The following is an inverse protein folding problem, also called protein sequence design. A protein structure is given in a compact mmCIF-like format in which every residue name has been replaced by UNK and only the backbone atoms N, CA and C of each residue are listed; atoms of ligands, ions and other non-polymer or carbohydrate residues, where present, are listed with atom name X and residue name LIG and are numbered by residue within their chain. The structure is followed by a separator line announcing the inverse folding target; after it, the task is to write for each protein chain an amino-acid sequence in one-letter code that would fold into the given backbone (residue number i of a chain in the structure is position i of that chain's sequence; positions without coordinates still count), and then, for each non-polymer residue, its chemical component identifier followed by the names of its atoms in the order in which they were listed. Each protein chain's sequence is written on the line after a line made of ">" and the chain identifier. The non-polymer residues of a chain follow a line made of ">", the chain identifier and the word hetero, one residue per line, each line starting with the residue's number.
data_IF_977393848049
#
_entry.id   IF_977393848049
#
_cell.length_a   1.000
_cell.length_b   1.000
_cell.length_c   1.000
_cell.angle_alpha   90.00
_cell.angle_beta   90.00
_cell.angle_gamma   90.00
#
_symmetry.space_group_name_H-M   'P 1'
#
loop_
_entity.id
_entity.type
_entity.pdbx_description
1 polymer ?
#
# COMPACT_ATOMS: atom_id res chain seq x y z
N UNK A 1 -24.56 8.24 -16.79
CA UNK A 1 -23.87 7.94 -15.23
C UNK A 1 -23.13 6.82 -15.09
N UNK A 2 -21.98 6.58 -15.04
CA UNK A 2 -21.35 5.91 -14.62
C UNK A 2 -21.80 4.84 -13.16
N UNK A 3 -21.88 3.56 -13.49
CA UNK A 3 -22.64 2.83 -12.08
C UNK A 3 -21.19 2.84 -10.75
N UNK A 4 -21.42 3.67 -10.08
CA UNK A 4 -20.62 3.59 -8.61
C UNK A 4 -21.87 2.62 -7.94
N UNK A 5 -21.38 1.03 -7.57
CA UNK A 5 -21.98 0.16 -6.77
C UNK A 5 -21.93 0.56 -5.09
N UNK A 6 -22.64 -0.04 -4.62
CA UNK A 6 -23.08 0.34 -2.96
C UNK A 6 -21.68 0.42 -2.76
N UNK A 7 -20.94 -0.87 -2.82
CA UNK A 7 -19.64 -1.79 -2.16
C UNK A 7 -18.31 -0.68 -2.27
N UNK A 8 -18.17 0.43 -3.41
CA UNK A 8 -17.24 0.95 -3.99
C UNK A 8 -16.94 2.22 -3.56
N UNK A 9 -15.49 2.12 -3.23
CA UNK A 9 -14.28 3.60 -2.42
C UNK A 9 -14.78 4.75 -3.20
N UNK A 10 -15.42 5.98 -2.69
CA UNK A 10 -15.66 7.10 -3.28
C UNK A 10 -14.17 8.07 -2.90
N UNK A 11 -13.30 8.47 -3.40
CA UNK A 11 -12.07 9.33 -2.77
C UNK A 11 -12.39 10.76 -3.80
N UNK A 12 -12.26 11.92 -3.35
CA UNK A 12 -12.44 12.93 -3.74
C UNK A 12 -10.71 13.78 -3.74
N UNK A 13 -10.05 14.03 -4.63
CA UNK A 13 -9.23 14.79 -4.85
C UNK A 13 -8.90 16.26 -5.36
N UNK A 14 -8.70 16.99 -5.12
CA UNK A 14 -8.24 18.31 -5.96
C UNK A 14 -7.75 18.80 -7.12
N UNK A 15 -8.65 18.38 -7.80
CA UNK A 15 -8.17 18.87 -9.44
C UNK A 15 -6.94 19.92 -10.02
N UNK A 16 -6.36 19.65 -11.13
CA UNK A 16 -5.65 20.96 -11.23
C UNK A 16 -6.43 21.91 -12.91
N UNK A 17 -7.75 21.14 -12.49
CA UNK A 17 -8.17 21.44 -13.73
C UNK A 17 -9.90 22.58 -13.25
N UNK A 18 -10.37 23.41 -14.21
CA UNK A 18 -11.49 24.04 -13.90
C UNK A 18 -12.79 22.55 -14.51
N UNK A 19 -12.53 21.85 -15.05
CA UNK A 19 -13.47 21.11 -15.10
C UNK A 19 -13.17 19.74 -13.82
N UNK A 20 -14.51 19.21 -13.21
CA UNK A 20 -15.17 18.07 -12.74
C UNK A 20 -13.91 16.80 -13.49
N UNK A 21 -13.39 16.11 -13.18
CA UNK A 21 -12.54 14.43 -13.93
C UNK A 21 -13.54 13.73 -12.91
N UNK A 22 -13.75 12.40 -13.74
CA UNK A 22 -14.09 11.29 -12.67
C UNK A 22 -13.58 10.18 -13.74
N UNK A 23 -12.16 9.42 -12.48
CA UNK A 23 -11.55 8.64 -12.71
C UNK A 23 -12.36 7.19 -11.64
N UNK A 24 -12.14 6.11 -12.86
CA UNK A 24 -12.26 4.72 -12.16
C UNK A 24 -10.60 3.93 -11.77
N UNK A 25 -10.45 3.93 -10.78
CA UNK A 25 -9.33 3.49 -10.60
C UNK A 25 -9.28 1.89 -9.58
N UNK A 26 -9.04 0.60 -10.18
CA UNK A 26 -8.79 -0.66 -9.56
C UNK A 26 -8.13 -0.57 -8.52
N UNK A 27 -8.88 -1.03 -6.95
CA UNK A 27 -8.01 -0.70 -5.85
C UNK A 27 -8.28 -1.58 -4.85
N UNK A 28 -8.04 -1.34 -3.91
CA UNK A 28 -7.95 -2.11 -2.31
C UNK A 28 -8.56 -1.53 -1.07
N UNK A 29 -9.62 -1.86 -0.41
CA UNK A 29 -9.57 -1.04 1.05
C UNK A 29 -9.66 -2.11 2.28
N UNK A 30 -9.06 -1.70 3.30
CA UNK A 30 -8.63 -2.31 4.53
C UNK A 30 -9.05 -1.71 5.87
N UNK A 31 -9.87 -1.98 6.47
CA UNK A 31 -9.93 -1.13 8.03
C UNK A 31 -9.06 -1.53 8.97
N UNK A 32 -7.48 -1.22 8.53
CA UNK A 32 -6.32 -0.95 9.18
C UNK A 32 -5.45 0.11 8.76
N UNK A 33 -5.41 1.20 9.65
CA UNK A 33 -4.89 2.30 9.30
C UNK A 33 -3.43 2.03 10.01
N UNK A 34 -2.33 3.34 10.13
CA UNK A 34 -1.28 3.58 10.77
C UNK A 34 -1.00 3.06 11.92
N UNK A 35 0.23 2.41 12.42
CA UNK A 35 0.41 1.64 13.74
C UNK A 35 0.72 3.29 14.35
N UNK A 36 1.33 4.42 13.66
CA UNK A 36 1.86 5.31 14.28
C UNK A 36 1.33 6.54 13.55
N UNK A 37 1.10 7.98 14.26
CA UNK A 37 0.86 8.66 13.93
C UNK A 37 2.08 9.66 13.45
N UNK A 38 3.30 9.41 13.27
CA UNK A 38 4.28 10.35 13.03
C UNK A 38 4.60 9.66 11.73
N UNK A 39 4.13 8.51 10.86
CA UNK A 39 4.19 8.33 9.79
C UNK A 39 3.32 9.37 8.92
N UNK A 40 2.43 10.46 9.44
CA UNK A 40 1.64 10.77 8.24
C UNK A 40 2.51 11.59 7.88
N UNK A 41 2.51 12.17 6.41
CA UNK A 41 3.10 12.90 5.11
C UNK A 41 2.03 13.97 4.99
N UNK A 42 1.41 14.18 4.98
CA UNK A 42 0.37 15.37 4.62
C UNK A 42 0.08 16.46 5.25
N UNK A 43 0.21 17.98 5.12
CA UNK A 43 -0.35 19.19 6.30
C UNK A 43 -1.92 18.78 5.90
N UNK A 44 -2.16 18.74 5.04
CA UNK A 44 -4.29 18.57 4.57
C UNK A 44 -4.58 17.24 4.52
N UNK A 45 -5.04 16.88 6.36
CA UNK A 45 -5.85 15.82 6.70
C UNK A 45 -4.39 14.98 7.85
N UNK A 46 -5.21 13.91 8.45
CA UNK A 46 -4.43 13.00 9.21
C UNK A 46 -3.86 11.79 8.03
N UNK A 47 -3.14 12.26 7.26
CA UNK A 47 -2.88 10.72 6.12
C UNK A 47 -1.42 10.83 5.93
N UNK A 48 -0.98 9.10 5.04
CA UNK A 48 0.09 9.03 4.89
C UNK A 48 -0.28 8.88 3.37
N UNK A 49 0.34 9.63 2.24
CA UNK A 49 0.11 9.27 0.89
C UNK A 49 1.49 9.16 0.08
N UNK A 50 1.54 7.89 -0.78
CA UNK A 50 2.75 7.27 -1.09
C UNK A 50 2.21 7.08 -2.44
N UNK A 51 3.45 7.30 -3.61
CA UNK A 51 3.23 6.97 -5.22
C UNK A 51 4.56 5.77 -5.38
N UNK A 52 3.72 5.00 -6.19
CA UNK A 52 5.13 3.85 -6.91
C UNK A 52 5.73 3.52 -5.91
N UNK A 53 4.86 2.80 -4.80
CA UNK A 53 5.10 1.77 -3.59
C UNK A 53 5.57 0.51 -3.86
N UNK A 54 6.64 0.03 -2.96
CA UNK A 54 6.78 -1.19 -2.81
C UNK A 54 5.78 -1.47 -1.47
N UNK A 55 5.28 -2.42 -1.30
CA UNK A 55 5.13 -3.56 -0.31
C UNK A 55 5.36 -4.80 0.05
N UNK A 56 6.04 -4.70 1.27
CA UNK A 56 6.40 -5.66 1.81
C UNK A 56 5.06 -6.71 3.10
N UNK A 57 4.74 -7.83 2.84
CA UNK A 57 3.41 -8.49 3.61
C UNK A 57 4.59 -9.24 4.52
N UNK A 58 3.93 -9.27 5.96
CA UNK A 58 4.22 -10.62 6.93
C UNK A 58 3.19 -11.18 7.48
N UNK A 59 3.51 -12.53 7.37
CA UNK A 59 2.36 -13.63 8.24
C UNK A 59 2.64 -13.44 10.12
N UNK A 60 3.67 -12.92 10.53
CA UNK A 60 4.66 -12.91 11.65
C UNK A 60 4.59 -11.25 12.11
N UNK A 61 4.64 -11.32 13.41
CA UNK A 61 5.31 -10.12 14.21
C UNK A 61 6.69 -9.55 13.81
N UNK A 62 6.89 -8.49 13.44
CA UNK A 62 8.15 -7.90 13.02
C UNK A 62 8.41 -6.92 14.62
N UNK A 63 9.85 -7.33 14.99
CA UNK A 63 10.38 -6.57 16.04
C UNK A 63 11.47 -5.73 16.62
N UNK A 64 12.34 -6.86 15.08
CA UNK A 64 13.82 -6.54 14.88
C UNK A 64 13.79 -5.27 13.74
N UNK A 65 14.56 -4.62 13.87
CA UNK A 65 14.89 -3.96 12.52
C UNK A 65 15.74 -4.78 11.82
N UNK A 66 16.28 -5.79 11.68
CA UNK A 66 17.02 -6.33 11.24
C UNK A 66 16.46 -7.38 9.80
N UNK A 67 14.78 -7.37 10.45
CA UNK A 67 13.87 -7.95 9.27
C UNK A 67 13.50 -6.95 7.79
N UNK A 68 13.59 -5.43 8.90
CA UNK A 68 12.71 -4.71 7.75
C UNK A 68 14.53 -4.10 6.75
N UNK A 69 15.57 -4.02 7.27
CA UNK A 69 16.77 -3.55 6.49
C UNK A 69 16.54 -4.11 5.24
N UNK A 70 16.67 -5.24 4.73
CA UNK A 70 16.26 -5.66 3.15
C UNK A 70 15.42 -5.13 2.33
N UNK A 71 14.49 -5.10 2.90
CA UNK A 71 13.28 -4.80 2.17
C UNK A 71 13.00 -3.67 1.88
N UNK A 72 13.89 -2.14 2.69
CA UNK A 72 14.51 -1.07 3.14
C UNK A 72 15.36 -0.75 2.10
N UNK A 73 16.44 -2.02 1.97
CA UNK A 73 17.54 -0.90 1.17
C UNK A 73 16.94 -0.69 -0.36
N UNK A 74 15.99 -2.04 -0.60
CA UNK A 74 15.66 -2.59 -2.23
C UNK A 74 14.67 -1.42 -2.51
N UNK A 75 13.81 -0.87 -1.88
CA UNK A 75 13.26 0.13 -2.14
C UNK A 75 13.90 1.46 -2.18
N UNK A 76 14.95 1.73 -0.87
CA UNK A 76 15.53 3.29 -1.39
C UNK A 76 16.65 2.87 -2.40
N UNK A 77 17.39 1.92 -3.32
CA UNK A 77 18.02 1.76 -4.02
C UNK A 77 17.28 2.00 -5.57
N UNK A 78 15.76 2.02 -5.32
CA UNK A 78 14.75 2.17 -6.23
C UNK A 78 14.34 3.30 -6.43
N UNK A 79 14.35 4.07 -4.92
CA UNK A 79 13.75 5.38 -4.73
C UNK A 79 12.30 5.51 -4.43
N UNK A 80 12.11 4.29 -4.05
CA UNK A 80 11.02 4.02 -3.83
C UNK A 80 10.46 4.04 -2.15
N UNK A 81 8.83 4.54 -2.12
CA UNK A 81 8.29 4.51 -0.98
C UNK A 81 8.43 2.69 -0.33
N UNK A 82 8.52 2.40 0.99
CA UNK A 82 7.84 1.16 1.12
C UNK A 82 6.77 1.16 2.23
N UNK A 83 5.67 0.48 2.34
CA UNK A 83 4.66 -0.21 3.07
C UNK A 83 5.00 -1.58 3.60
N UNK A 84 4.77 -1.13 5.06
CA UNK A 84 4.97 -2.51 5.80
C UNK A 84 3.65 -3.45 5.99
N UNK A 85 2.92 -4.43 5.88
CA UNK A 85 1.82 -4.61 6.72
C UNK A 85 1.98 -6.20 7.31
N UNK A 86 2.06 -6.37 8.46
CA UNK A 86 2.40 -7.19 9.36
C UNK A 86 1.76 -7.32 10.53
N UNK A 87 1.65 -8.96 10.85
CA UNK A 87 0.45 -9.02 12.05
C UNK A 87 0.68 -7.96 13.31
N UNK A 88 1.76 -7.96 13.59
CA UNK A 88 2.56 -6.17 14.21
C UNK A 88 3.51 -5.88 14.20
N UNK A 89 3.98 -4.79 14.13
CA UNK A 89 5.50 -4.08 14.08
C UNK A 89 5.21 -3.41 15.23
N UNK A 90 6.44 -3.78 16.25
CA UNK A 90 6.42 -3.12 17.55
C UNK A 90 8.04 -2.99 18.12
N UNK A 91 8.33 -2.50 19.03
CA UNK A 91 9.25 -2.83 19.97
C UNK A 91 10.51 -1.85 19.46
N UNK A 92 12.12 -2.52 19.06
CA UNK A 92 12.96 -1.98 17.99
C UNK A 92 12.46 -1.32 16.65
N UNK A 93 12.10 -2.39 16.00
CA UNK A 93 11.71 -2.18 14.63
C UNK A 93 10.95 -0.86 14.56
N UNK A 94 9.26 -0.55 15.11
CA UNK A 94 8.52 0.59 15.41
C UNK A 94 9.33 1.89 15.64
N UNK A 95 10.01 1.94 16.80
CA UNK A 95 10.85 2.87 16.99
C UNK A 95 11.99 3.37 16.29
N UNK A 96 12.66 2.70 15.70
CA UNK A 96 13.79 2.76 14.33
C UNK A 96 12.95 3.47 13.10
N UNK A 97 11.96 2.49 12.64
CA UNK A 97 10.80 3.33 11.73
C UNK A 97 10.36 4.79 11.93
N UNK A 98 9.99 4.92 13.03
CA UNK A 98 9.38 6.53 13.40
C UNK A 98 10.58 7.21 13.29
N UNK A 99 11.90 7.18 14.40
CA UNK A 99 12.60 7.94 14.23
C UNK A 99 13.37 7.77 13.18
N UNK A 100 13.63 7.62 11.95
CA UNK A 100 14.37 7.14 10.88
C UNK A 100 12.85 8.15 9.80
N UNK A 101 11.98 7.88 10.24
CA UNK A 101 10.91 8.85 9.24
C UNK A 101 11.03 10.12 9.78
N UNK A 102 11.15 10.66 11.05
CA UNK A 102 10.97 12.32 11.25
C UNK A 102 12.51 12.77 11.10
N UNK A 103 13.67 11.96 11.75
CA UNK A 103 15.43 12.38 11.46
C UNK A 103 15.53 12.26 9.80
N UNK A 104 15.18 11.56 8.97
CA UNK A 104 16.12 11.18 7.76
C UNK A 104 14.56 11.60 6.67
N UNK A 105 13.41 11.79 6.78
CA UNK A 105 12.52 11.50 5.74
C UNK A 105 12.36 10.59 5.55
N UNK A 106 13.05 8.99 6.16
CA UNK A 106 12.52 7.77 5.29
C UNK A 106 11.11 7.81 5.12
N UNK A 107 10.62 7.28 3.99
CA UNK A 107 9.70 7.40 3.18
C UNK A 107 8.88 5.62 3.48
N UNK A 108 8.81 5.36 4.73
CA UNK A 108 7.75 4.28 4.83
C UNK A 108 6.59 4.35 6.08
N UNK A 109 5.94 3.58 5.83
CA UNK A 109 4.68 3.73 6.56
C UNK A 109 4.37 1.78 7.15
N UNK A 110 4.05 1.92 8.68
CA UNK A 110 3.63 0.23 8.78
C UNK A 110 2.22 0.80 9.12
N UNK A 111 1.57 -0.82 9.01
CA UNK A 111 0.23 -0.91 8.88
C UNK A 111 -0.16 -2.41 9.87
N UNK A 112 -0.92 -2.86 10.42
CA UNK A 112 -1.10 -3.91 11.21
C UNK A 112 -2.17 -4.72 9.93
N UNK A 113 -1.85 -6.09 9.44
CA UNK A 113 -2.50 -6.91 9.17
C UNK A 113 -4.21 -6.95 9.58
N UNK A 114 -5.17 -6.95 8.71
CA UNK A 114 -6.22 -7.05 9.14
C UNK A 114 -6.99 -8.12 9.22
N UNK A 115 -7.90 -9.09 9.81
CA UNK A 115 -8.32 -9.79 10.49
C UNK A 115 -7.07 -10.65 12.09
N UNK A 116 -7.81 -11.94 12.05
CA UNK A 116 -7.22 -12.89 12.88
C UNK A 116 -6.80 -14.36 12.38
N UNK A 117 -5.62 -14.63 13.04
CA UNK A 117 -5.76 -16.89 13.08
C UNK A 117 -5.64 -16.58 11.32
N UNK A 118 -6.37 -17.68 10.70
CA UNK A 118 -6.11 -18.41 9.30
C UNK A 118 -7.12 -16.87 8.44
N UNK A 119 -7.83 -16.62 8.96
CA UNK A 119 -8.85 -15.27 8.37
C UNK A 119 -7.26 -14.37 8.05
N UNK A 120 -6.51 -13.97 8.81
CA UNK A 120 -5.47 -13.05 8.50
C UNK A 120 -4.73 -13.32 7.43
N UNK A 121 -4.17 -14.69 7.50
CA UNK A 121 -3.39 -15.47 6.50
C UNK A 121 -4.09 -14.82 5.53
N UNK A 122 -5.40 -15.62 4.83
CA UNK A 122 -6.19 -15.88 4.02
C UNK A 122 -5.97 -14.71 3.00
N UNK A 123 -6.47 -13.37 4.23
CA UNK A 123 -6.91 -11.50 3.52
C UNK A 123 -4.85 -11.66 3.56
N UNK A 124 -4.07 -11.96 3.69
CA UNK A 124 -2.53 -11.49 3.21
C UNK A 124 -2.41 -12.21 2.31
N UNK A 125 -2.89 -13.56 2.03
CA UNK A 125 -2.50 -13.79 -0.15
C UNK A 125 -3.46 -13.48 -1.04
N UNK A 126 -4.56 -13.04 -0.59
CA UNK A 126 -5.01 -12.17 -1.65
C UNK A 126 -4.74 -10.70 -1.58
N UNK A 127 -4.02 -9.98 -0.77
CA UNK A 127 -3.36 -9.03 -0.95
C UNK A 127 -2.06 -9.43 -1.83
N UNK A 128 -1.31 -10.31 -1.36
CA UNK A 128 0.27 -10.49 -2.58
C UNK A 128 -0.51 -11.12 -4.01
N UNK A 129 -1.72 -11.87 -3.86
CA UNK A 129 -1.91 -11.74 -5.52
C UNK A 129 -2.10 -10.28 -6.10
N UNK A 130 -2.97 -9.76 -5.49
CA UNK A 130 -3.15 -8.32 -5.87
C UNK A 130 -2.10 -7.44 -6.67
N UNK A 131 -1.12 -7.36 -6.00
CA UNK A 131 0.15 -6.82 -5.46
C UNK A 131 1.81 -7.33 -6.28
N UNK A 132 1.08 -8.44 -6.54
CA UNK A 132 2.26 -9.40 -7.22
C UNK A 132 3.20 -9.89 -6.30
N UNK A 133 3.48 -10.25 -4.99
CA UNK A 133 4.29 -10.46 -4.30
C UNK A 133 4.28 -11.31 -3.68
N UNK A 134 4.75 -11.59 -2.39
CA UNK A 134 5.00 -12.80 -1.76
C UNK A 134 4.56 -12.60 -0.13
N UNK A 135 3.94 -13.45 0.87
CA UNK A 135 3.77 -13.66 2.51
C UNK A 135 5.07 -14.03 3.04
N UNK A 136 5.46 -13.20 3.76
CA UNK A 136 6.66 -13.75 3.99
C UNK A 136 6.36 -14.36 6.21
N UNK A 137 7.38 -15.33 6.21
CA UNK A 137 7.14 -16.38 7.19
C UNK A 137 5.81 -17.21 7.20
N UNK A 138 5.32 -17.05 5.83
CA UNK A 138 3.94 -18.22 6.13
C UNK A 138 4.51 -19.83 6.45
N UNK A 139 3.87 -20.52 6.83
CA UNK A 139 4.32 -21.68 7.14
C UNK A 139 4.55 -22.82 5.51
N UNK A 140 5.66 -23.53 5.39
CA UNK A 140 5.98 -24.10 4.30
C UNK A 140 6.93 -22.99 3.37
N UNK A 141 6.85 -21.76 3.02
CA UNK A 141 7.95 -20.97 2.49
C UNK A 141 9.30 -21.18 3.30
N UNK A 142 10.53 -20.87 3.14
CA UNK A 142 12.19 -21.01 3.78
C UNK A 142 12.28 -19.16 3.56
N UNK A 143 10.73 -18.25 3.51
CA UNK A 143 11.23 -16.52 2.90
C UNK A 143 11.15 -16.19 4.37
N UNK A 144 12.61 -16.21 5.25
CA UNK A 144 12.76 -15.20 6.11
C UNK A 144 13.01 -13.56 5.24
N UNK A 145 12.24 -12.13 6.59
CA UNK A 145 12.51 -11.26 5.97
C UNK A 145 13.88 -9.91 6.22
N UNK A 146 14.65 -11.35 6.28
CA UNK A 146 15.94 -10.95 6.18
C UNK A 146 16.98 -11.19 4.75
N UNK A 147 15.77 -12.21 4.48
CA UNK A 147 16.33 -12.52 2.50
C UNK A 147 15.36 -11.79 1.05
N UNK A 148 14.80 -11.23 1.73
CA UNK A 148 13.94 -10.34 0.82
C UNK A 148 14.78 -9.92 -0.88
N UNK A 149 13.82 -10.08 -1.88
CA UNK A 149 14.83 -9.97 -3.05
C UNK A 149 13.58 -9.19 -3.44
N UNK A 150 14.31 -7.90 -4.15
CA UNK A 150 13.22 -7.01 -5.48
C UNK A 150 12.38 -7.83 -5.91
N UNK A 151 12.14 -9.12 -6.22
CA UNK A 151 10.28 -9.54 -6.60
C UNK A 151 9.60 -10.40 -5.95
N UNK A 152 10.44 -10.52 -4.58
CA UNK A 152 9.43 -10.40 -3.69
C UNK A 152 8.47 -9.55 -3.02
N UNK A 153 8.76 -8.16 -3.44
CA UNK A 153 8.06 -6.94 -2.75
C UNK A 153 6.90 -7.16 -3.89
N UNK A 154 5.90 -6.39 -3.66
CA UNK A 154 4.62 -5.76 -3.75
C UNK A 154 4.92 -4.51 -4.82
N UNK A 155 4.18 -4.46 -5.54
CA UNK A 155 4.25 -3.08 -6.35
C UNK A 155 2.48 -2.08 -6.31
N UNK A 156 2.65 -1.22 -6.19
CA UNK A 156 1.20 -0.23 -5.89
C UNK A 156 1.54 0.88 -6.04
N UNK A 157 0.67 1.29 -7.20
CA UNK A 157 0.85 2.79 -7.91
C UNK A 157 0.18 3.86 -6.70
N UNK A 158 -0.40 3.82 -5.99
CA UNK A 158 -1.07 4.76 -4.81
C UNK A 158 -0.92 4.02 -3.49
N UNK A 159 -0.92 4.58 -2.39
CA UNK A 159 -1.12 4.37 -1.48
C UNK A 159 -1.06 5.29 -0.43
N UNK A 160 -2.72 5.67 0.39
CA UNK A 160 -3.51 6.31 1.29
C UNK A 160 -3.29 5.59 2.23
N UNK A 161 -3.33 5.63 3.36
CA UNK A 161 -3.47 5.53 4.96
C UNK A 161 -3.59 6.54 5.95
N UNK A 162 -5.03 6.30 6.27
CA UNK A 162 -5.47 6.78 7.80
C UNK A 162 -5.23 6.53 8.89
N UNK A 163 -5.98 6.85 10.11
CA UNK A 163 -6.09 6.49 11.26
C UNK A 163 -6.83 4.89 11.26
N UNK A 164 -7.99 4.71 10.41
CA UNK A 164 -8.88 3.62 10.38
C UNK A 164 -8.54 2.79 9.34
N UNK A 165 -8.31 3.34 8.28
CA UNK A 165 -8.58 2.78 6.88
C UNK A 165 -6.93 3.04 6.34
N UNK A 166 -7.10 1.66 5.25
CA UNK A 166 -5.78 2.08 4.48
C UNK A 166 -5.80 1.74 2.70
N UNK A 167 -5.62 2.46 2.00
CA UNK A 167 -6.66 1.98 0.14
C UNK A 167 -5.49 1.78 -0.52
N UNK A 168 -5.00 0.95 -1.40
CA UNK A 168 -3.95 0.60 -2.50
C UNK A 168 -4.57 0.79 -3.52
N UNK A 169 -4.35 1.73 -4.16
CA UNK A 169 -4.66 2.04 -5.52
C UNK A 169 -3.66 1.56 -6.71
N UNK A 170 -4.23 0.76 -7.84
CA UNK A 170 -3.34 0.34 -9.28
C UNK A 170 -2.50 1.46 -9.78
N UNK A 171 -1.66 1.04 -10.31
CA UNK A 171 -1.22 2.80 -11.54
C UNK A 171 -2.25 2.98 -12.13
N UNK A 172 -2.33 4.24 -12.64
CA UNK A 172 -3.44 5.13 -13.29
C UNK A 172 -2.44 4.71 -14.25
N UNK A 173 -3.55 4.17 -15.41
CA UNK A 173 -2.65 3.89 -16.95
C UNK A 173 -2.93 5.60 -17.06
N UNK A 174 -1.68 6.07 -17.59
CA UNK A 174 -1.78 7.24 -17.91
C UNK A 174 -2.23 6.99 -19.54
N UNK A 175 -3.01 6.97 -20.05
CA UNK A 175 -3.56 7.97 -21.06
C UNK A 175 -5.13 8.50 -20.94
N UNK A 176 -4.86 9.95 -20.37
CA UNK A 176 -6.01 10.40 -20.76
C UNK A 176 -7.03 10.37 -22.25
N UNK A 177 -6.33 10.20 -22.95
CA UNK A 177 -6.71 9.85 -24.54
C UNK A 177 -7.81 7.93 -24.47
N UNK A 178 -7.81 7.23 -23.43
CA UNK A 178 -8.37 6.07 -23.78
C UNK A 178 -9.48 6.02 -22.87
N UNK A 179 -9.63 6.58 -22.23
CA UNK A 179 -11.11 6.61 -21.30
C UNK A 179 -11.83 7.39 -21.83
N UNK A 180 -11.86 8.72 -23.07
CA UNK A 180 -12.60 8.62 -23.41
C UNK A 180 -12.94 7.81 -24.97
N UNK A 181 -12.46 7.15 -25.36
CA UNK A 181 -12.07 6.44 -26.94
C UNK A 181 -12.84 4.55 -25.90
N UNK A 182 -13.27 4.59 -25.52
CA UNK A 182 -13.74 3.63 -24.78
C UNK A 182 -15.38 3.64 -24.67
N UNK A 183 -15.43 5.05 -25.18
CA UNK A 183 -17.27 5.32 -24.65
C UNK A 183 -17.80 5.86 -26.28
N UNK A 184 -17.23 5.70 -27.58
CA UNK A 184 -17.29 6.02 -28.56
C UNK A 184 -17.81 4.23 -29.30
N UNK A 185 -17.06 3.35 -29.16
CA UNK A 185 -17.35 2.07 -29.88
C UNK A 185 -18.62 0.97 -29.61
N UNK A 186 -19.17 1.66 -28.21
CA UNK A 186 -20.34 0.56 -27.30
C UNK A 186 -22.17 1.13 -27.74
N UNK A 187 -21.76 2.24 -28.68
CA UNK A 187 -23.15 3.28 -28.58
C UNK A 187 -23.57 2.89 -30.57
N UNK A 188 -22.46 2.10 -31.49
CA UNK A 188 -22.20 2.13 -33.13
C UNK A 188 -22.60 0.19 -33.10
N UNK A 189 -23.14 -0.66 -32.23
CA UNK A 189 -23.68 -1.97 -32.07
C UNK A 189 -25.13 -2.39 -31.31
#
# INVERSE_FOLDING_TARGET
>A
MKNVRRKDVITVKDGKTLNDELDIIEGMKFYRGYISPYFINTSKGQKCEFQDVHVLLSAKKISSVQSIVPAHEIASAHHKPLVIIAEAVDGEALSTLVLNRLKVGLQVIAVKAPGFGDNRKNQLKDRAIATGNVVFGEEGLTLHSEAVQHHDLGKVGEVVVTKDDAMFLKERKGDKAQIENVFKKSLSS
#
